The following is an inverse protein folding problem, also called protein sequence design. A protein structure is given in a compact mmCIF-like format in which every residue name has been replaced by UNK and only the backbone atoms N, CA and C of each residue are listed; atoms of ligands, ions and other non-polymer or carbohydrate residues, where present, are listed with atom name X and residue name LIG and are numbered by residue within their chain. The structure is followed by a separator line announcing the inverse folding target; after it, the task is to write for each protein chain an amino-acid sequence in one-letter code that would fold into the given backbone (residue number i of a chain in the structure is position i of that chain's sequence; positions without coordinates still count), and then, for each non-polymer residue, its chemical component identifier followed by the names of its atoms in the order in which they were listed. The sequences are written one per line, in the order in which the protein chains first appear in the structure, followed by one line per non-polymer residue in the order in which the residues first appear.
data_IF_284188654497
#
_entry.id   IF_284188654497
#
_cell.length_a   1.000
_cell.length_b   1.000
_cell.length_c   1.000
_cell.angle_alpha   90.00
_cell.angle_beta   90.00
_cell.angle_gamma   90.00
#
_symmetry.space_group_name_H-M   'P 1'
#
loop_
_entity.id
_entity.type
_entity.pdbx_description
1 polymer ?
#
# COMPACT_ATOMS: atom_id res chain seq x y z
N UNK A 1 7.49 -0.99 -21.40
CA UNK A 1 7.92 0.04 -20.19
C UNK A 1 6.82 1.42 -20.71
N UNK A 2 7.25 1.90 -21.47
CA UNK A 2 7.05 3.18 -22.10
C UNK A 2 5.40 3.28 -22.68
N UNK A 3 4.98 2.57 -22.89
CA UNK A 3 3.39 2.33 -23.58
C UNK A 3 2.79 1.27 -22.25
N UNK A 4 3.36 0.98 -21.12
CA UNK A 4 2.35 0.90 -19.76
C UNK A 4 1.71 2.36 -19.39
N UNK A 5 2.75 2.94 -19.11
CA UNK A 5 2.15 4.17 -18.69
C UNK A 5 1.45 5.05 -19.72
N UNK A 6 1.40 4.86 -21.16
CA UNK A 6 0.69 5.74 -22.17
C UNK A 6 -0.82 4.94 -22.31
N UNK A 7 -0.37 3.19 -21.94
CA UNK A 7 -1.99 2.59 -21.70
C UNK A 7 -3.15 3.29 -20.48
N UNK A 8 -2.32 2.75 -19.30
CA UNK A 8 -2.47 3.69 -18.43
C UNK A 8 -3.01 4.82 -18.16
N UNK A 9 -2.21 5.60 -19.00
CA UNK A 9 -3.18 7.35 -19.10
C UNK A 9 -3.96 7.65 -19.85
N UNK A 10 -4.33 6.70 -20.69
CA UNK A 10 -5.25 6.43 -22.19
C UNK A 10 -6.73 5.87 -21.30
N UNK A 11 -5.95 4.97 -20.50
CA UNK A 11 -7.43 4.26 -20.22
C UNK A 11 -7.79 5.11 -18.70
N UNK A 12 -7.25 6.03 -18.07
CA UNK A 12 -7.39 6.56 -17.11
C UNK A 12 -8.11 8.12 -17.77
N UNK A 13 -7.72 8.72 -19.00
CA UNK A 13 -8.55 9.65 -19.66
C UNK A 13 -9.90 9.51 -20.65
N UNK A 14 -9.87 8.07 -20.90
CA UNK A 14 -11.04 7.72 -21.46
C UNK A 14 -12.07 6.95 -20.46
N UNK A 15 -11.43 6.34 -19.30
CA UNK A 15 -12.52 6.02 -18.60
C UNK A 15 -13.83 6.57 -18.79
N UNK A 16 -14.57 5.55 -19.44
CA UNK A 16 -15.95 6.34 -19.79
C UNK A 16 -16.68 5.54 -18.61
N UNK A 17 -16.78 6.31 -17.59
CA UNK A 17 -17.29 6.01 -16.31
C UNK A 17 -19.10 6.13 -16.51
N UNK A 18 -19.37 5.48 -16.28
CA UNK A 18 -20.85 5.30 -16.53
C UNK A 18 -21.33 6.40 -16.31
N UNK A 19 -22.55 7.22 -17.18
CA UNK A 19 -22.76 8.52 -16.70
C UNK A 19 -22.90 9.03 -15.71
N UNK A 20 -23.57 7.77 -13.81
CA UNK A 20 -23.74 7.58 -13.14
C UNK A 20 -22.09 8.18 -12.24
N UNK A 21 -21.04 6.96 -12.29
CA UNK A 21 -19.97 7.47 -11.80
C UNK A 21 -18.74 8.14 -11.86
N UNK A 22 -18.68 9.07 -12.63
CA UNK A 22 -18.49 10.60 -12.87
C UNK A 22 -18.98 11.29 -12.68
N UNK A 23 -20.33 11.53 -12.48
CA UNK A 23 -21.16 12.65 -12.00
C UNK A 23 -20.67 12.34 -10.11
N UNK A 24 -20.89 11.16 -9.62
CA UNK A 24 -20.65 10.03 -8.38
C UNK A 24 -19.19 11.07 -8.07
N UNK A 25 -18.22 10.19 -9.19
CA UNK A 25 -16.73 11.44 -8.30
C UNK A 25 -16.44 12.46 -8.67
N UNK A 26 -17.39 12.78 -9.06
CA UNK A 26 -17.13 14.76 -9.69
C UNK A 26 -17.27 15.34 -8.41
N UNK A 27 -19.05 14.57 -7.98
CA UNK A 27 -19.63 15.28 -6.59
C UNK A 27 -18.64 14.69 -5.18
N UNK A 28 -18.09 13.38 -5.35
CA UNK A 28 -17.25 12.60 -4.41
C UNK A 28 -16.13 13.36 -4.46
N UNK A 29 -15.42 13.82 -5.54
CA UNK A 29 -14.28 14.52 -5.02
C UNK A 29 -14.25 16.09 -4.44
N UNK A 30 -15.14 16.67 -4.19
CA UNK A 30 -15.27 17.72 -3.41
C UNK A 30 -15.74 17.69 -2.21
N UNK A 31 -15.97 15.94 -1.95
CA UNK A 31 -16.76 15.78 -0.47
C UNK A 31 -16.01 15.11 -0.44
N UNK A 32 -14.38 14.51 -0.87
CA UNK A 32 -13.37 13.69 0.07
C UNK A 32 -12.76 14.80 0.02
N UNK A 33 -12.80 15.76 -0.59
CA UNK A 33 -11.31 17.17 -0.58
C UNK A 33 -12.32 17.85 0.55
N UNK A 34 -13.60 17.92 0.96
CA UNK A 34 -13.90 18.36 2.09
C UNK A 34 -13.46 18.13 3.63
N UNK A 35 -13.83 16.90 3.57
CA UNK A 35 -12.94 16.14 5.06
C UNK A 35 -11.59 15.46 4.85
N UNK A 36 -11.30 15.60 6.11
CA UNK A 36 -9.31 15.59 6.23
C UNK A 36 -9.38 13.82 6.51
N UNK A 37 -10.06 12.76 6.91
CA UNK A 37 -9.89 12.05 7.00
C UNK A 37 -10.38 11.12 5.35
N UNK A 38 -11.25 11.60 5.09
CA UNK A 38 -11.21 10.81 3.51
C UNK A 38 -10.34 11.61 2.87
N UNK A 39 -9.51 12.81 2.31
CA UNK A 39 -8.70 13.02 2.02
C UNK A 39 -7.38 12.08 2.16
N UNK A 40 -6.73 12.36 3.61
CA UNK A 40 -5.68 10.98 3.58
C UNK A 40 -5.76 9.62 3.37
N UNK A 41 -7.03 9.07 3.57
CA UNK A 41 -7.45 8.07 3.24
C UNK A 41 -7.34 7.73 1.37
N UNK A 42 -8.02 8.94 0.74
CA UNK A 42 -7.66 8.56 -0.95
C UNK A 42 -6.59 8.89 -0.92
N UNK A 43 -5.26 9.81 -0.31
CA UNK A 43 -4.23 9.99 -0.83
C UNK A 43 -3.26 8.72 -0.51
N UNK A 44 -3.53 7.72 0.44
CA UNK A 44 -3.12 6.33 0.25
C UNK A 44 -3.24 5.74 -0.08
N UNK A 45 -4.51 5.56 -0.75
CA UNK A 45 -5.18 4.71 -2.00
C UNK A 45 -4.27 5.08 -3.16
N UNK A 46 -4.08 6.44 -3.34
CA UNK A 46 -3.00 7.00 -4.82
C UNK A 46 -1.21 6.77 -4.90
N UNK A 47 -0.99 6.18 -3.81
CA UNK A 47 0.15 6.06 -3.16
C UNK A 47 0.36 4.43 -3.87
N UNK A 48 -0.58 4.01 -3.09
CA UNK A 48 -1.11 2.33 -3.64
C UNK A 48 -1.07 2.51 -4.81
N UNK A 49 -1.62 2.90 -5.09
CA UNK A 49 -1.68 2.94 -7.08
C UNK A 49 -0.43 3.29 -7.49
N UNK A 50 0.57 4.04 -7.38
CA UNK A 50 1.43 4.33 -7.99
C UNK A 50 2.37 2.93 -7.32
N UNK A 51 2.46 2.52 -5.76
CA UNK A 51 3.30 1.63 -5.75
C UNK A 51 2.63 0.11 -6.96
N UNK A 52 1.75 -0.20 -7.00
CA UNK A 52 1.14 -1.26 -7.72
C UNK A 52 1.84 -1.08 -9.32
N UNK A 53 1.37 0.48 -10.06
CA UNK A 53 1.80 0.24 -11.06
C UNK A 53 3.07 0.24 -11.08
N UNK A 54 4.21 1.07 -10.23
CA UNK A 54 5.45 1.17 -10.21
C UNK A 54 6.34 -0.42 -10.39
N UNK A 55 5.51 -1.45 -9.11
CA UNK A 55 6.10 -2.72 -9.24
C UNK A 55 5.62 -3.44 -10.69
N UNK A 56 4.31 -3.12 -11.36
CA UNK A 56 3.88 -3.78 -12.71
C UNK A 56 5.24 -3.34 -13.59
N UNK A 57 5.42 -1.89 -13.64
CA UNK A 57 6.74 -1.56 -14.90
C UNK A 57 7.80 -2.17 -14.18
N UNK A 58 8.45 -2.46 -13.26
CA UNK A 58 9.87 -2.89 -13.12
C UNK A 58 9.51 -4.41 -13.68
N UNK A 59 9.08 -4.96 -13.45
CA UNK A 59 8.72 -6.53 -13.59
C UNK A 59 8.40 -6.72 -15.44
N UNK A 60 8.34 -5.40 -16.03
CA UNK A 60 8.18 -5.83 -17.62
C UNK A 60 9.33 -5.11 -18.11
N UNK A 61 10.32 -4.19 -17.10
CA UNK A 61 11.28 -3.93 -17.29
C UNK A 61 12.12 -5.13 -17.84
N UNK A 62 13.59 -5.03 -18.32
CA UNK A 62 14.79 -5.78 -18.67
C UNK A 62 15.60 -5.29 -18.26
N UNK A 63 15.85 -4.15 -17.37
CA UNK A 63 17.09 -3.47 -16.77
C UNK A 63 16.58 -3.71 -15.37
N UNK A 64 17.90 -4.66 -14.47
CA UNK A 64 17.70 -4.78 -13.46
C UNK A 64 17.70 -3.92 -12.41
N UNK A 65 16.98 -3.73 -11.18
CA UNK A 65 17.46 -2.51 -10.19
C UNK A 65 16.57 -1.31 -10.29
N UNK A 66 16.19 -1.10 -11.57
CA UNK A 66 15.23 0.17 -11.76
C UNK A 66 14.05 0.46 -10.63
N UNK A 67 14.02 1.30 -9.62
CA UNK A 67 12.99 1.49 -9.46
C UNK A 67 11.76 2.53 -9.95
N UNK A 68 10.42 2.37 -10.10
CA UNK A 68 9.72 2.84 -11.09
C UNK A 68 8.31 3.32 -10.26
N UNK A 69 8.30 2.68 -9.46
CA UNK A 69 7.17 3.66 -8.28
C UNK A 69 6.99 5.25 -8.11
N UNK A 70 8.51 6.10 -8.32
CA UNK A 70 8.42 7.61 -8.36
C UNK A 70 8.30 7.86 -9.86
N UNK A 71 7.90 7.41 -10.79
CA UNK A 71 7.38 7.60 -12.18
C UNK A 71 6.18 7.66 -12.41
N UNK A 72 6.08 6.70 -11.82
CA UNK A 72 4.53 6.10 -11.50
C UNK A 72 3.60 6.74 -10.73
N UNK A 73 4.40 7.61 -9.42
CA UNK A 73 3.62 8.82 -9.08
C UNK A 73 3.98 10.54 -9.74
N UNK A 74 4.48 10.37 -10.31
CA UNK A 74 4.59 11.29 -11.14
C UNK A 74 3.88 11.60 -12.22
N UNK A 75 3.68 10.57 -12.89
CA UNK A 75 2.67 10.17 -13.75
C UNK A 75 1.12 10.25 -13.40
N UNK A 76 0.66 9.88 -12.31
CA UNK A 76 -0.64 9.62 -11.56
C UNK A 76 -1.06 11.26 -10.88
N UNK A 77 0.09 12.26 -10.42
CA UNK A 77 -0.13 13.46 -10.30
C UNK A 77 0.24 14.18 -11.34
N UNK A 78 0.43 14.16 -12.50
CA UNK A 78 0.21 14.75 -14.26
C UNK A 78 -1.12 14.39 -14.20
N UNK A 79 -1.69 12.77 -14.21
CA UNK A 79 -2.96 12.00 -14.72
C UNK A 79 -4.31 12.99 -13.80
N UNK A 80 -3.60 13.17 -12.61
CA UNK A 80 -5.08 13.58 -11.42
C UNK A 80 -5.11 15.07 -11.92
N UNK A 81 -4.01 16.01 -12.42
CA UNK A 81 -4.18 17.47 -12.38
C UNK A 81 -4.80 17.95 -14.20
N UNK A 82 -4.08 16.68 -15.51
CA UNK A 82 -5.09 17.02 -16.23
C UNK A 82 -6.69 16.85 -16.28
N UNK A 83 -7.06 15.40 -15.17
CA UNK A 83 -8.28 15.26 -15.03
C UNK A 83 -9.06 16.26 -14.61
N UNK A 84 -8.32 17.06 -13.16
CA UNK A 84 -8.70 18.41 -12.86
C UNK A 84 -9.48 19.84 -13.84
N UNK A 85 -8.01 19.85 -14.93
CA UNK A 85 -8.29 20.85 -15.67
C UNK A 85 -9.30 20.63 -16.85
N UNK A 86 -9.45 19.38 -17.26
CA UNK A 86 -10.39 18.72 -17.78
C UNK A 86 -12.07 19.07 -17.68
N UNK A 87 -12.25 18.88 -16.13
CA UNK A 87 -13.23 19.37 -15.71
C UNK A 87 -13.73 20.81 -15.51
N UNK A 88 -12.77 21.17 -14.73
CA UNK A 88 -13.14 22.84 -15.24
C UNK A 88 -13.28 23.29 -16.83
N UNK A 89 -12.21 22.61 -17.54
CA UNK A 89 -12.68 23.05 -19.06
C UNK A 89 -14.15 22.82 -19.78
N UNK A 90 -15.02 21.72 -18.44
CA UNK A 90 -16.11 21.82 -18.97
C UNK A 90 -17.42 22.15 -19.10
N UNK A 91 -17.29 23.07 -18.90
CA UNK A 91 -18.26 24.56 -18.57
C UNK A 91 -19.47 24.58 -19.92
N UNK A 92 -20.52 24.44 -19.56
CA UNK A 92 -21.35 23.87 -20.89
C UNK A 92 -21.83 25.68 -21.93
N UNK A 93 -21.37 26.63 -21.51
CA UNK A 93 -21.15 27.74 -22.35
C UNK A 93 -20.79 27.73 -23.24
N UNK A 94 -19.94 27.16 -24.47
CA UNK A 94 -19.30 27.24 -25.37
C UNK A 94 -18.97 26.11 -26.24
N UNK A 95 -20.11 25.41 -26.67
CA UNK A 95 -19.79 24.24 -27.12
C UNK A 95 -19.17 24.54 -29.30
N UNK A 96 -17.79 24.52 -28.87
CA UNK A 96 -17.09 25.25 -30.90
C UNK A 96 -16.61 24.24 -30.58
N UNK A 97 -16.30 24.11 -32.24
CA UNK A 97 -15.56 22.50 -32.84
C UNK A 97 -14.21 22.96 -32.66
N UNK A 98 -13.68 23.87 -32.21
CA UNK A 98 -12.10 24.27 -32.21
C UNK A 98 -12.12 23.79 -30.60
N UNK A 99 -13.09 23.43 -29.26
CA UNK A 99 -12.79 23.28 -28.23
C UNK A 99 -12.78 21.68 -28.29
N UNK A 100 -13.31 20.97 -28.64
CA UNK A 100 -12.76 19.62 -28.87
C UNK A 100 -11.56 18.76 -29.88
N UNK A 101 -11.04 19.76 -30.52
CA UNK A 101 -9.60 19.66 -30.96
C UNK A 101 -8.09 19.87 -30.10
N UNK A 102 -8.81 21.10 -29.70
CA UNK A 102 -7.70 21.22 -28.18
C UNK A 102 -7.64 20.41 -27.18
N UNK A 103 -8.89 19.99 -26.89
CA UNK A 103 -9.12 18.66 -25.73
C UNK A 103 -8.73 17.57 -26.35
N UNK A 104 -8.81 17.44 -27.51
CA UNK A 104 -7.56 15.28 -28.31
C UNK A 104 -6.78 16.50 -28.17
N UNK A 105 -5.79 17.35 -28.47
CA UNK A 105 -4.48 17.23 -28.55
C UNK A 105 -4.14 17.36 -27.08
N UNK A 106 -4.51 18.39 -26.11
CA UNK A 106 -4.36 18.09 -24.65
C UNK A 106 -3.89 16.65 -23.98
N UNK A 107 -5.06 16.16 -24.82
CA UNK A 107 -5.44 14.46 -23.97
C UNK A 107 -3.79 13.91 -24.80
N UNK A 108 -3.54 14.11 -25.96
CA UNK A 108 -2.30 13.37 -26.79
C UNK A 108 -1.06 13.30 -25.77
N UNK A 109 -0.83 14.61 -25.43
CA UNK A 109 0.19 15.47 -25.05
C UNK A 109 0.40 14.96 -23.68
N UNK A 110 -0.66 14.86 -22.98
CA UNK A 110 -0.45 14.32 -21.59
C UNK A 110 -0.18 12.22 -21.57
N UNK A 111 -0.60 12.06 -22.11
CA UNK A 111 -0.20 10.38 -22.98
C UNK A 111 1.07 10.37 -23.27
N UNK A 112 1.80 11.24 -23.86
CA UNK A 112 3.12 11.10 -24.23
C UNK A 112 4.15 11.64 -23.54
N UNK A 113 3.24 12.78 -22.37
CA UNK A 113 4.27 13.11 -21.13
C UNK A 113 4.41 11.83 -20.15
N UNK A 114 3.47 10.89 -20.19
CA UNK A 114 3.62 9.82 -19.28
C UNK A 114 4.57 8.91 -19.89
N UNK A 115 4.32 8.58 -21.25
CA UNK A 115 5.03 7.86 -21.70
C UNK A 115 6.52 7.78 -21.44
N UNK A 116 7.24 9.47 -21.47
CA UNK A 116 8.41 9.85 -21.32
C UNK A 116 8.74 10.25 -19.92
N UNK A 117 8.00 10.09 -18.66
CA UNK A 117 7.96 9.94 -17.55
C UNK A 117 8.56 8.38 -17.22
N UNK A 118 7.67 7.09 -17.91
CA UNK A 118 8.52 5.66 -18.14
C UNK A 118 10.05 5.67 -18.05
N UNK A 119 10.97 6.63 -18.96
CA UNK A 119 12.27 6.62 -19.33
C UNK A 119 12.54 7.18 -18.27
N UNK A 120 12.43 8.35 -17.53
CA UNK A 120 13.44 8.77 -16.37
C UNK A 120 13.16 7.38 -15.46
N UNK A 121 14.82 7.50 -14.89
CA UNK A 121 15.26 6.76 -13.86
C UNK A 121 15.35 7.97 -12.72
N UNK A 122 14.50 8.03 -11.45
CA UNK A 122 14.21 8.88 -10.63
C UNK A 122 15.66 8.63 -9.48
N UNK A 123 16.35 7.15 -9.86
CA UNK A 123 17.49 7.25 -8.99
C UNK A 123 16.40 6.02 -7.53
N UNK A 124 17.53 5.33 -6.47
CA UNK A 124 16.58 4.53 -5.91
C UNK A 124 16.73 5.60 -4.53
N UNK A 125 15.49 5.70 -3.89
CA UNK A 125 15.34 5.98 -2.35
C UNK A 125 16.21 5.29 -1.70
N UNK A 126 16.66 5.78 -0.26
CA UNK A 126 17.47 5.32 0.52
C UNK A 126 15.73 4.68 1.06
N UNK A 127 16.01 3.14 1.70
CA UNK A 127 15.17 2.10 2.83
C UNK A 127 15.27 2.96 3.78
N UNK A 128 14.63 3.75 4.25
CA UNK A 128 14.77 4.11 6.06
C UNK A 128 14.76 3.22 7.13
N UNK A 129 15.73 2.90 8.05
CA UNK A 129 15.67 1.57 8.74
C UNK A 129 14.09 1.38 9.52
N UNK A 130 13.61 0.69 9.13
CA UNK A 130 11.60 0.63 9.70
C UNK A 130 12.43 0.07 10.79
N UNK A 131 11.85 0.84 12.24
CA UNK A 131 12.25 0.58 13.35
C UNK A 131 12.23 -1.08 13.30
N UNK A 132 13.32 -1.64 14.69
CA UNK A 132 13.72 -3.19 14.98
C UNK A 132 12.35 -3.65 15.56
N UNK A 133 11.13 -4.12 14.72
CA UNK A 133 10.03 -4.77 14.99
C UNK A 133 10.55 -6.19 15.83
N UNK A 134 10.15 -6.19 16.65
CA UNK A 134 10.43 -8.48 16.88
C UNK A 134 9.43 -9.04 17.19
N UNK A 135 9.23 -9.99 15.52
CA UNK A 135 7.88 -10.53 15.93
C UNK A 135 8.08 -11.70 16.61
N UNK A 136 7.10 -12.29 17.12
CA UNK A 136 6.35 -13.09 17.99
C UNK A 136 6.14 -14.56 17.35
N UNK A 137 6.08 -15.59 18.00
CA UNK A 137 5.65 -16.69 17.55
C UNK A 137 3.91 -16.85 18.27
N UNK A 138 2.87 -17.50 17.40
CA UNK A 138 1.99 -17.51 17.60
C UNK A 138 1.43 -18.99 17.50
N UNK A 139 0.44 -19.16 17.80
CA UNK A 139 0.17 -20.69 17.37
C UNK A 139 -1.96 -20.49 17.42
N UNK A 140 -2.23 -20.26 16.68
CA UNK A 140 -3.30 -19.86 16.54
C UNK A 140 -4.48 -20.52 15.29
N UNK A 141 -5.44 -21.23 14.95
CA UNK A 141 -6.12 -21.90 14.01
C UNK A 141 -6.35 -20.63 13.12
N UNK A 142 -6.22 -20.70 11.70
CA UNK A 142 -6.30 -19.89 10.30
C UNK A 142 -7.64 -20.51 9.73
N UNK A 143 -8.92 -20.23 10.18
CA UNK A 143 -9.85 -19.95 9.72
C UNK A 143 -10.91 -19.04 8.52
N UNK A 144 -9.43 -17.69 8.13
CA UNK A 144 -10.80 -17.26 7.34
C UNK A 144 -11.96 -17.27 6.63
N UNK A 145 -12.84 -16.13 6.54
CA UNK A 145 -13.99 -16.07 6.17
C UNK A 145 -13.31 -16.36 4.24
N UNK A 146 -14.46 -16.61 3.02
CA UNK A 146 -14.39 -16.40 2.06
C UNK A 146 -13.68 -15.25 1.51
N UNK A 147 -12.92 -14.06 0.14
CA UNK A 147 -12.62 -13.60 0.10
C UNK A 147 -12.39 -13.51 -1.50
N UNK A 148 -12.20 -11.91 -1.98
CA UNK A 148 -12.00 -11.78 -3.42
C UNK A 148 -11.07 -10.96 -3.21
N UNK A 149 -10.34 -11.37 -4.33
CA UNK A 149 -8.84 -10.16 -4.86
C UNK A 149 -10.05 -8.94 -5.35
N UNK A 150 -9.50 -7.96 -5.17
CA UNK A 150 -10.28 -6.49 -5.49
C UNK A 150 -9.62 -5.80 -6.65
N UNK A 151 -8.26 -6.25 -7.00
CA UNK A 151 -8.00 -5.61 -7.96
C UNK A 151 -8.23 -6.71 -9.29
N UNK A 152 -8.12 -7.86 -9.09
CA UNK A 152 -8.36 -8.67 -10.20
C UNK A 152 -10.05 -9.15 -10.14
N UNK A 153 -10.96 -9.11 -9.30
CA UNK A 153 -12.22 -9.70 -8.95
C UNK A 153 -12.55 -11.13 -9.22
N UNK A 154 -11.43 -11.88 -8.80
CA UNK A 154 -11.28 -13.30 -8.80
C UNK A 154 -11.52 -14.00 -7.30
N UNK A 155 -12.09 -14.89 -7.32
CA UNK A 155 -11.54 -15.81 -5.45
C UNK A 155 -11.00 -15.90 -5.08
N UNK A 156 -10.67 -15.56 -4.06
CA UNK A 156 -9.72 -15.40 -3.39
C UNK A 156 -9.46 -16.58 -1.98
N UNK A 157 -8.72 -17.69 -2.14
CA UNK A 157 -8.11 -18.34 -0.72
C UNK A 157 -7.33 -17.98 0.02
N UNK A 158 -7.95 -17.55 1.26
CA UNK A 158 -6.75 -17.34 2.40
C UNK A 158 -5.87 -17.96 2.75
N UNK A 159 -6.31 -19.78 2.94
CA UNK A 159 -5.49 -20.59 3.46
C UNK A 159 -4.05 -21.43 3.27
N UNK A 160 -3.72 -20.45 2.07
CA UNK A 160 -2.51 -20.82 2.09
C UNK A 160 -1.13 -20.11 2.44
N UNK A 161 -0.02 -20.82 2.82
CA UNK A 161 0.95 -20.28 3.33
C UNK A 161 1.35 -18.95 2.85
N UNK A 162 1.58 -18.27 3.54
CA UNK A 162 1.93 -16.66 2.77
C UNK A 162 2.02 -15.61 3.91
N UNK A 163 2.76 -14.55 3.99
CA UNK A 163 2.12 -13.21 4.11
C UNK A 163 1.22 -13.03 4.60
N UNK A 164 0.35 -12.80 5.10
CA UNK A 164 -0.92 -11.74 5.52
C UNK A 164 -0.91 -10.77 6.26
N UNK A 165 -1.01 -9.16 5.54
CA UNK A 165 -0.48 -7.83 6.26
C UNK A 165 -1.95 -7.08 6.31
N UNK A 166 -2.07 -6.81 7.53
CA UNK A 166 -3.42 -6.19 7.46
C UNK A 166 -3.09 -4.47 7.68
N UNK A 167 -3.51 -3.50 6.95
CA UNK A 167 -3.21 -1.82 6.40
C UNK A 167 -4.75 -1.35 6.90
N UNK A 168 -4.49 -0.56 7.86
CA UNK A 168 -5.48 0.67 7.46
C UNK A 168 -5.54 1.62 6.29
N UNK A 169 -6.51 2.50 5.96
CA UNK A 169 -6.25 3.03 4.45
C UNK A 169 -5.21 4.02 4.85
N UNK A 170 -4.98 4.38 5.84
CA UNK A 170 -3.28 5.84 5.83
C UNK A 170 -2.18 5.00 6.61
N UNK A 171 -2.07 3.77 6.07
CA UNK A 171 -0.83 2.71 6.19
C UNK A 171 -0.61 2.16 4.95
N UNK A 172 -1.16 2.22 3.70
CA UNK A 172 -1.27 1.71 2.58
C UNK A 172 0.22 2.27 1.84
N UNK A 173 0.73 3.35 2.14
CA UNK A 173 2.38 3.29 1.75
C UNK A 173 3.07 1.96 1.94
N UNK A 174 2.95 1.45 2.89
CA UNK A 174 3.80 0.37 3.71
C UNK A 174 3.84 -0.93 2.76
N UNK A 175 2.89 -0.87 1.47
CA UNK A 175 2.88 -2.16 0.88
C UNK A 175 4.17 -2.25 0.51
N UNK A 176 5.03 -0.97 -0.33
CA UNK A 176 6.01 -1.13 -1.07
C UNK A 176 7.24 -1.74 -0.05
N UNK A 177 7.50 -1.85 1.22
CA UNK A 177 8.35 -1.87 1.97
C UNK A 177 7.96 -3.43 1.91
N UNK A 178 7.07 -3.99 2.42
CA UNK A 178 6.33 -5.21 2.75
C UNK A 178 7.27 -6.44 1.07
N UNK A 179 6.63 -5.83 0.06
CA UNK A 179 6.95 -5.93 -1.28
C UNK A 179 8.66 -6.19 -1.54
N UNK A 180 9.08 -4.96 -1.03
CA UNK A 180 10.79 -5.36 -1.09
C UNK A 180 11.59 -5.93 -0.63
N UNK A 181 10.80 -6.52 0.64
CA UNK A 181 11.56 -6.87 1.65
C UNK A 181 11.14 -8.34 1.46
N UNK A 182 10.28 -8.73 1.41
CA UNK A 182 9.96 -10.37 0.81
C UNK A 182 10.32 -10.86 -0.33
N UNK A 183 11.06 -12.32 0.18
CA UNK A 183 11.61 -13.17 -0.83
C UNK A 183 10.56 -12.70 -2.34
N UNK A 184 11.11 -13.44 -3.20
CA UNK A 184 10.04 -13.46 -4.56
C UNK A 184 9.70 -14.62 -4.81
N UNK A 185 9.46 -15.59 -3.84
CA UNK A 185 8.44 -17.32 -3.69
C UNK A 185 7.38 -16.59 -2.58
N UNK A 186 7.50 -15.88 -2.20
CA UNK A 186 6.47 -15.76 -0.76
C UNK A 186 5.14 -15.01 -1.01
N UNK A 187 4.37 -15.75 -1.28
CA UNK A 187 2.87 -14.75 -1.22
C UNK A 187 2.60 -13.88 -0.38
N UNK A 188 2.30 -12.73 -1.19
CA UNK A 188 1.85 -11.95 -0.01
C UNK A 188 0.01 -11.46 -0.20
N UNK A 189 -0.57 -11.35 0.44
CA UNK A 189 -1.83 -10.71 0.88
C UNK A 189 -1.98 -9.66 2.12
N UNK A 190 -2.54 -8.96 1.13
CA UNK A 190 -2.97 -7.22 2.00
C UNK A 190 -4.10 -7.37 2.12
N UNK A 191 -4.67 -7.15 3.19
CA UNK A 191 -6.11 -6.79 3.47
C UNK A 191 -6.59 -5.76 4.11
N UNK A 192 -6.78 -4.72 3.56
CA UNK A 192 -7.40 -4.06 3.85
C UNK A 192 -8.31 -3.21 4.74
N UNK A 193 -8.28 -2.99 5.69
CA UNK A 193 -9.22 -2.85 7.00
C UNK A 193 -9.46 -1.46 7.09
N UNK A 194 -10.34 -0.90 7.62
CA UNK A 194 -11.02 0.60 8.11
C UNK A 194 -11.86 0.46 9.10
N UNK A 195 -11.94 1.49 10.22
CA UNK A 195 -12.95 1.90 11.16
C UNK A 195 -14.09 2.63 10.60
N UNK A 196 -13.66 2.79 9.72
CA UNK A 196 -15.32 3.59 8.85
C UNK A 196 -16.02 2.66 7.86
N UNK A 197 -16.35 1.77 8.04
CA UNK A 197 -16.77 0.68 6.84
C UNK A 197 -18.27 1.43 5.89
N UNK A 198 -18.76 2.78 6.77
CA UNK A 198 -20.21 3.36 5.99
C UNK A 198 -19.21 4.02 5.05
N UNK A 199 -18.02 5.00 4.67
CA UNK A 199 -18.03 5.99 4.57
C UNK A 199 -16.38 5.58 3.48
N UNK A 200 -15.41 4.97 4.58
CA UNK A 200 -14.10 4.50 3.71
C UNK A 200 -13.89 3.63 3.24
N UNK A 201 -14.72 2.55 3.38
CA UNK A 201 -14.63 1.05 2.64
C UNK A 201 -15.39 1.21 1.44
N UNK A 202 -16.46 1.74 1.35
CA UNK A 202 -16.91 2.09 -0.77
C UNK A 202 -16.02 2.62 -1.48
N UNK A 203 -14.93 3.55 -0.64
CA UNK A 203 -14.07 4.29 -1.22
C UNK A 203 -13.23 3.26 -1.47
N UNK A 204 -12.57 2.67 -0.73
CA UNK A 204 -11.08 1.70 -0.69
C UNK A 204 -11.56 0.71 -2.05
N UNK A 205 -13.14 -0.07 -1.97
CA UNK A 205 -13.30 -1.08 -2.83
C UNK A 205 -13.19 -0.56 -4.60
N UNK A 206 -14.09 1.35 -4.70
CA UNK A 206 -14.39 2.06 -5.82
C UNK A 206 -12.68 2.16 -6.15
N UNK A 207 -12.06 2.82 -5.56
CA UNK A 207 -10.59 2.82 -6.06
C UNK A 207 -9.97 1.78 -6.52
N UNK A 208 -9.35 0.93 -5.55
CA UNK A 208 -9.28 -0.78 -5.83
C UNK A 208 -9.33 -1.37 -7.30
N UNK A 209 -11.02 -1.08 -7.63
CA UNK A 209 -11.36 -1.50 -8.74
C UNK A 209 -11.03 -1.26 -9.94
N UNK A 210 -10.79 0.42 -9.92
CA UNK A 210 -10.76 1.37 -11.25
C UNK A 210 -9.25 0.97 -11.44
N UNK A 211 -8.37 1.06 -10.02
CA UNK A 211 -6.96 0.09 -10.33
C UNK A 211 -6.90 -0.52 -10.36
N UNK A 212 -7.71 -1.77 -10.77
CA UNK A 212 -7.35 -3.24 -11.53
C UNK A 212 -8.09 -2.92 -12.78
N UNK A 213 -8.79 -1.95 -13.46
CA UNK A 213 -9.26 -1.92 -14.31
C UNK A 213 -8.06 -1.35 -15.79
N UNK A 214 -7.70 -0.35 -14.73
CA UNK A 214 -6.66 0.45 -15.65
C UNK A 214 -5.10 -0.73 -16.06
N UNK A 215 -4.99 -1.10 -14.43
CA UNK A 215 -3.75 -2.47 -15.12
C UNK A 215 -4.58 -3.42 -15.40
N UNK A 216 -5.83 -3.83 -15.77
CA UNK A 216 -5.76 -5.07 -16.99
C UNK A 216 -6.07 -4.30 -18.24
N UNK A 217 -5.95 -3.12 -18.79
CA UNK A 217 -5.73 -2.78 -19.64
C UNK A 217 -4.43 -2.15 -20.19
N UNK A 218 -3.15 -2.06 -19.36
CA UNK A 218 -2.13 -1.55 -19.56
C UNK A 218 -0.97 -3.01 -19.58
N UNK A 219 -1.38 -3.50 -18.53
CA UNK A 219 -0.46 -4.79 -18.40
C UNK A 219 -0.70 -6.21 -18.31
N UNK A 220 0.45 -6.46 -19.03
CA UNK A 220 -0.09 -8.31 -19.41
C UNK A 220 -0.07 -8.87 -18.03
N UNK A 221 -0.78 -10.35 -18.18
CA UNK A 221 -1.26 -10.72 -16.76
C UNK A 221 0.20 -11.27 -15.76
N UNK A 222 1.53 -11.32 -16.50
CA UNK A 222 2.87 -11.59 -16.19
C UNK A 222 3.38 -10.93 -15.27
N UNK A 223 2.63 -9.73 -15.69
CA UNK A 223 3.77 -8.09 -15.52
C UNK A 223 2.85 -7.65 -14.17
N UNK A 224 2.04 -8.46 -13.34
CA UNK A 224 1.28 -7.77 -12.30
C UNK A 224 2.17 -8.19 -11.01
N UNK A 225 1.92 -7.02 -10.34
CA UNK A 225 2.54 -7.49 -8.53
C UNK A 225 1.96 -8.79 -8.37
N UNK A 226 2.81 -9.34 -7.15
CA UNK A 226 3.00 -10.89 -6.61
C UNK A 226 2.22 -11.13 -5.40
N UNK A 227 0.90 -9.53 -5.44
CA UNK A 227 0.27 -9.01 -4.39
C UNK A 227 -1.36 -9.20 -4.51
N UNK A 228 -1.35 -9.79 -3.73
CA UNK A 228 -3.30 -10.12 -3.61
C UNK A 228 -3.59 -9.06 -2.63
N UNK A 229 -4.79 -8.60 -3.29
CA UNK A 229 -5.78 -7.23 -2.56
C UNK A 229 -6.58 -7.48 -1.89
N UNK A 230 -7.43 -7.70 -0.51
CA UNK A 230 -8.75 -7.69 0.29
C UNK A 230 -9.29 -6.73 0.96
N UNK A 231 -10.20 -6.26 0.60
CA UNK A 231 -11.17 -5.62 1.42
C UNK A 231 -11.67 -6.44 2.56
N UNK A 232 -11.42 -5.59 3.58
CA UNK A 232 -12.35 -6.28 5.09
C UNK A 232 -12.86 -5.66 5.79
N UNK A 233 -13.97 -4.47 4.99
CA UNK A 233 -14.54 -3.65 5.57
C UNK A 233 -16.01 -3.99 6.64
N UNK A 234 -15.85 -5.14 7.02
CA UNK A 234 -17.19 -5.62 8.40
C UNK A 234 -15.54 -6.09 9.41
N UNK A 235 -14.16 -6.26 8.96
CA UNK A 235 -13.03 -6.79 10.44
C UNK A 235 -13.20 -8.10 10.30
N UNK A 236 -13.87 -9.08 9.58
CA UNK A 236 -14.37 -10.83 9.30
C UNK A 236 -12.86 -11.47 9.15
N UNK A 237 -12.45 -10.75 8.34
CA UNK A 237 -10.57 -11.38 7.71
C UNK A 237 -9.58 -11.27 9.22
N UNK A 238 -10.07 -9.87 9.81
CA UNK A 238 -9.34 -9.33 11.00
C UNK A 238 -9.52 -10.12 11.98
N UNK A 239 -10.78 -10.37 12.27
CA UNK A 239 -10.79 -10.64 13.51
C UNK A 239 -10.40 -12.10 13.50
N UNK A 240 -10.20 -13.23 12.90
CA UNK A 240 -9.78 -14.36 12.36
C UNK A 240 -8.33 -14.62 12.89
N UNK A 241 -7.41 -13.09 12.67
CA UNK A 241 -6.49 -13.14 12.83
C UNK A 241 -5.87 -12.74 14.50
N UNK A 242 -7.12 -12.79 15.33
CA UNK A 242 -6.75 -12.06 16.37
C UNK A 242 -6.97 -10.74 16.67
N UNK A 243 -7.33 -9.75 15.48
CA UNK A 243 -7.48 -8.34 15.49
C UNK A 243 -9.17 -8.01 15.98
N UNK A 244 -9.16 -7.84 16.99
CA UNK A 244 -11.12 -7.86 17.68
C UNK A 244 -11.47 -6.17 17.25
N UNK A 245 -10.31 -5.09 16.78
CA UNK A 245 -10.62 -4.01 16.42
C UNK A 245 -9.74 -3.45 15.65
N UNK A 246 -9.99 -2.84 14.63
CA UNK A 246 -9.11 -2.26 13.45
C UNK A 246 -9.27 -0.77 13.16
N UNK A 247 -8.53 0.11 12.65
CA UNK A 247 -8.84 1.29 12.22
C UNK A 247 -7.70 1.76 11.11
N UNK A 248 -8.04 2.88 10.39
CA UNK A 248 -7.46 3.59 9.68
C UNK A 248 -5.61 3.54 9.68
N UNK A 249 -5.48 3.36 10.61
CA UNK A 249 -3.83 3.37 10.95
C UNK A 249 -3.49 1.77 11.44
N UNK A 250 -4.27 1.04 10.94
CA UNK A 250 -3.66 -0.44 11.61
C UNK A 250 -2.43 -1.07 10.64
N UNK A 251 -1.69 -1.31 11.68
CA UNK A 251 -0.53 -2.29 10.65
C UNK A 251 0.03 -3.14 11.81
N UNK A 252 -0.40 -4.37 10.68
CA UNK A 252 -0.23 -5.69 12.14
C UNK A 252 0.03 -7.14 10.48
N UNK A 253 1.05 -7.55 10.56
CA UNK A 253 1.12 -8.74 9.83
C UNK A 253 1.24 -9.97 10.37
N UNK A 254 0.76 -11.05 9.43
CA UNK A 254 0.97 -12.52 10.30
C UNK A 254 1.17 -13.22 9.31
N UNK A 255 1.92 -14.74 9.55
CA UNK A 255 2.67 -15.66 8.49
C UNK A 255 1.68 -16.69 9.35
N UNK A 256 1.08 -17.04 7.85
CA UNK A 256 0.35 -18.52 7.31
C UNK A 256 1.55 -19.54 7.37
N UNK A 257 1.17 -20.56 8.02
CA UNK A 257 1.30 -22.06 7.23
C UNK A 257 0.60 -23.18 8.02
N UNK A 258 0.51 -24.05 6.79
CA UNK A 258 -0.41 -24.83 7.14
C UNK A 258 -1.71 -24.64 8.12
N UNK A 259 -2.56 -24.05 7.10
CA UNK A 259 -3.73 -23.33 8.12
C UNK A 259 -3.54 -22.78 9.75
N UNK A 260 -1.97 -22.22 9.75
CA UNK A 260 -1.92 -21.58 11.13
C UNK A 260 -1.41 -20.57 11.01
N UNK A 261 -1.62 -19.60 12.16
CA UNK A 261 -0.60 -18.50 12.44
C UNK A 261 0.23 -18.94 13.46
N UNK A 262 1.57 -18.67 12.48
CA UNK A 262 2.62 -19.08 12.97
C UNK A 262 3.24 -17.90 14.01
N UNK A 263 3.26 -16.96 13.33
CA UNK A 263 4.32 -15.60 13.86
C UNK A 263 3.23 -14.61 13.57
N UNK A 264 3.57 -13.14 14.11
CA UNK A 264 2.64 -12.26 14.23
C UNK A 264 3.73 -10.87 14.33
N UNK A 265 3.34 -9.91 13.96
CA UNK A 265 4.27 -8.54 14.31
C UNK A 265 2.85 -7.35 14.40
N UNK A 266 2.99 -6.53 15.14
CA UNK A 266 1.90 -5.12 15.30
C UNK A 266 3.13 -3.91 15.55
N UNK A 267 2.15 -3.07 14.76
CA UNK A 267 2.69 -1.84 14.56
C UNK A 267 3.15 -1.27 13.62
N UNK A 268 3.85 -0.20 12.96
CA UNK A 268 4.45 0.36 12.20
C UNK A 268 6.02 -0.55 11.81
N UNK A 269 5.93 -0.71 10.35
CA UNK A 269 7.21 -2.00 9.93
C UNK A 269 6.84 -3.34 10.22
N UNK A 270 5.68 -4.11 10.85
CA UNK A 270 5.23 -4.99 10.96
C UNK A 270 4.83 -5.91 9.98
N UNK A 271 4.81 -5.86 8.48
CA UNK A 271 4.86 -6.56 7.25
C UNK A 271 6.55 -6.71 6.52
N UNK A 272 7.25 -5.64 7.47
CA UNK A 272 8.85 -5.21 6.84
C UNK A 272 9.35 -6.43 7.34
N UNK A 273 8.96 -6.28 8.90
CA UNK A 273 9.50 -7.22 10.00
C UNK A 273 9.30 -8.63 9.58
N UNK A 274 8.28 -9.10 9.33
CA UNK A 274 7.75 -10.44 8.94
C UNK A 274 8.53 -10.96 7.24
N UNK A 275 8.26 -9.77 6.46
CA UNK A 275 8.87 -10.02 4.76
C UNK A 275 10.16 -10.77 4.95
N UNK A 276 11.04 -10.00 6.00
CA UNK A 276 12.46 -9.84 6.15
C UNK A 276 12.94 -11.09 7.13
N UNK A 277 12.44 -11.38 7.66
CA UNK A 277 12.57 -12.89 8.64
C UNK A 277 13.02 -14.13 8.11
N UNK A 278 12.30 -13.83 6.48
CA UNK A 278 12.20 -15.22 5.86
C UNK A 278 13.42 -15.74 5.08
N UNK A 279 14.07 -14.35 4.76
CA UNK A 279 15.51 -14.54 4.38
C UNK A 279 16.07 -14.86 5.37
N UNK A 280 16.35 -14.59 6.95
CA UNK A 280 17.01 -14.90 7.94
C UNK A 280 16.77 -16.94 7.80
N UNK A 281 15.25 -17.35 7.63
CA UNK A 281 15.32 -18.50 7.96
C UNK A 281 15.90 -19.52 6.90
N UNK A 282 15.87 -19.06 5.52
CA UNK A 282 16.02 -20.01 4.37
C UNK A 282 17.65 -19.44 4.13
N UNK A 283 18.24 -18.74 4.77
CA UNK A 283 19.67 -19.04 5.06
C UNK A 283 20.33 -19.61 6.15
N UNK A 284 19.51 -20.02 7.20
CA UNK A 284 19.60 -20.56 8.06
C UNK A 284 19.46 -22.68 7.50
N UNK A 285 18.78 -22.42 6.63
CA UNK A 285 18.06 -24.07 6.00
C UNK A 285 19.59 -24.35 4.92
N UNK A 286 19.88 -23.08 4.18
CA UNK A 286 21.02 -23.20 2.81
C UNK A 286 22.48 -23.94 3.84
N UNK A 287 22.51 -23.17 4.95
CA UNK A 287 23.61 -23.59 5.89
C UNK A 287 24.09 -24.85 6.49
N UNK A 288 22.43 -25.58 6.67
CA UNK A 288 22.09 -26.25 7.17
C UNK A 288 22.61 -27.67 6.17
N UNK A 289 21.98 -27.41 4.81
CA UNK A 289 22.59 -28.37 3.98
C UNK A 289 23.76 -28.36 3.42
N UNK A 290 24.63 -27.43 3.13
CA UNK A 290 26.09 -27.66 3.77
C UNK A 290 26.92 -28.07 4.86
N UNK A 291 26.64 -27.67 5.75
CA UNK A 291 27.01 -28.43 6.73
C UNK A 291 26.87 -29.81 6.99
N UNK A 292 25.73 -30.44 6.60
CA UNK A 292 25.57 -31.75 6.69
C UNK A 292 26.11 -32.38 5.52
N UNK A 293 26.22 -31.57 4.14
CA UNK A 293 27.32 -32.43 3.18
C UNK A 293 28.80 -32.37 3.40
N UNK A 294 28.96 -31.28 4.59
CA UNK A 294 30.65 -31.73 5.40
C UNK A 294 30.50 -32.91 6.10
N UNK A 295 29.64 -32.50 7.03
CA UNK A 295 30.20 -34.38 7.61
C UNK A 295 30.23 -35.64 7.23
N UNK A 296 29.49 -35.68 5.71
CA UNK A 296 29.53 -37.07 5.19
C UNK A 296 30.70 -37.19 4.31
N UNK A 297 31.55 -36.24 4.08
CA UNK A 297 32.47 -36.07 3.03
C UNK A 297 33.84 -35.99 3.81
N UNK A 298 33.89 -36.04 5.07
CA UNK A 298 35.24 -35.84 5.57
C UNK A 298 35.50 -36.63 7.13
N UNK A 299 35.95 -38.44 6.11
CA UNK A 299 36.72 -39.24 7.08
C UNK A 299 37.38 -39.90 6.28
N UNK A 300 38.75 -39.33 5.82
CA UNK A 300 40.54 -39.93 5.70
C UNK A 300 41.17 -38.95 5.17
N UNK A 301 41.76 -38.43 6.20
CA UNK A 301 43.24 -38.81 6.31
C UNK A 301 44.48 -38.07 7.57
N UNK A 302 44.83 -38.67 8.24
CA UNK A 302 45.92 -38.08 8.82
C UNK A 302 47.07 -37.61 8.07
N UNK A 303 48.13 -36.21 8.62
CA UNK A 303 49.10 -36.90 9.31
C UNK A 303 50.16 -35.74 8.78
N UNK A 304 50.57 -34.95 10.14
CA UNK A 304 51.85 -34.13 10.67
C UNK A 304 52.49 -33.26 10.43
N UNK A 305 53.54 -32.44 10.78
CA UNK A 305 53.87 -31.22 10.68
C UNK A 305 55.62 -30.48 10.15
N UNK A 306 55.39 -29.29 9.74
CA UNK A 306 56.53 -28.60 9.60
C UNK A 306 55.86 -27.21 9.53
N UNK A 307 56.74 -26.05 10.36
CA UNK A 307 58.19 -25.69 10.62
C UNK A 307 58.49 -24.48 10.21
N UNK A 308 58.66 -23.76 11.15
CA UNK A 308 59.77 -22.04 10.50
C UNK A 308 58.79 -21.38 10.32
N UNK A 309 58.76 -20.24 11.10
CA UNK A 309 59.62 -18.84 11.29
C UNK A 309 59.80 -18.04 10.39
N UNK A 310 58.95 -16.64 10.27
CA UNK A 310 59.60 -15.60 10.31
C UNK A 310 58.84 -14.32 10.90
N UNK A 311 59.68 -13.44 11.29
CA UNK A 311 59.50 -11.93 11.35
C UNK A 311 58.66 -11.29 12.00
N UNK A 312 58.72 -10.33 12.34
CA UNK A 312 58.03 -9.08 13.07
C UNK A 312 58.56 -7.97 12.34
N UNK A 313 57.66 -7.21 11.81
CA UNK A 313 57.38 -6.24 11.38
C UNK A 313 56.72 -4.89 11.85
N UNK A 314 57.33 -4.56 12.98
CA UNK A 314 56.52 -3.48 13.48
C UNK A 314 56.39 -1.68 13.15
N UNK A 315 55.54 -1.22 13.04
CA UNK A 315 55.29 -0.13 12.51
C UNK A 315 53.90 0.51 12.50
N UNK A 316 53.88 1.58 13.88
CA UNK A 316 52.99 2.30 13.76
C UNK A 316 51.99 2.44 13.50
N UNK A 317 50.57 3.20 13.92
CA UNK A 317 50.57 4.67 13.85
C UNK A 317 49.29 5.18 14.76
N UNK A 318 49.49 5.87 16.00
CA UNK A 318 48.16 6.68 16.60
C UNK A 318 47.86 7.50 15.64
N UNK A 319 46.62 7.72 15.90
CA UNK A 319 45.54 8.63 15.50
C UNK A 319 44.07 8.50 16.21
N UNK A 320 43.36 9.97 16.73
CA UNK A 320 43.15 10.26 18.08
C UNK A 320 41.80 10.56 17.85
N UNK A 321 40.99 10.12 19.27
CA UNK A 321 39.99 10.45 19.91
C UNK A 321 38.92 11.30 19.46
N UNK A 322 37.74 11.17 19.15
CA UNK A 322 36.66 11.92 18.60
C UNK A 322 36.34 12.66 19.85
N UNK A 323 36.16 13.77 20.11
CA UNK A 323 35.16 14.48 21.07
C UNK A 323 34.16 13.96 20.93
N UNK A 324 33.38 14.13 22.62
CA UNK A 324 31.50 13.87 22.31
C UNK A 324 31.18 15.61 22.82
N UNK A 325 30.42 15.77 21.64
CA UNK A 325 29.66 17.13 21.40
C UNK A 325 28.48 16.88 22.55
N UNK A 326 27.57 17.81 23.51
CA UNK A 326 26.49 17.29 24.19
C UNK A 326 25.54 18.42 23.33
N UNK A 327 24.46 18.11 23.24
CA UNK A 327 23.27 18.63 22.71
C UNK A 327 22.91 19.81 23.59
N UNK A 328 22.84 21.13 23.23
CA UNK A 328 22.08 22.04 24.38
C UNK A 328 20.66 22.29 24.36
N UNK A 329 20.14 22.05 25.74
CA UNK A 329 19.36 22.82 26.51
C UNK A 329 18.66 23.82 25.33
N UNK A 330 17.69 24.06 24.72
CA UNK A 330 17.18 25.53 25.31
C UNK A 330 15.37 25.51 25.29
N UNK A 331 14.55 25.72 26.61
CA UNK A 331 13.34 26.07 27.24
C UNK A 331 12.46 26.54 26.12
N UNK A 332 11.15 25.96 25.80
CA UNK A 332 9.94 26.72 25.42
C UNK A 332 9.39 27.62 26.34
N UNK A 333 9.15 29.14 26.63
CA UNK A 333 8.29 29.76 27.26
C UNK A 333 7.29 30.76 26.15
N UNK A 334 5.64 30.54 26.74
CA UNK A 334 4.89 31.38 26.08
C UNK A 334 3.54 30.48 26.33
N UNK A 335 3.37 30.98 27.84
CA UNK A 335 1.76 30.76 28.18
C UNK A 335 0.92 31.78 27.21
N UNK A 336 -1.04 31.52 27.61
CA UNK A 336 -1.90 31.70 27.83
C UNK A 336 -2.52 32.40 26.32
N UNK A 337 -3.88 31.77 26.49
CA UNK A 337 -4.55 32.80 26.06
C UNK A 337 -5.82 31.69 25.22
N UNK A 338 -7.35 31.45 26.18
CA UNK A 338 -8.19 32.34 25.72
C UNK A 338 -9.94 31.10 25.20
N UNK A 339 -10.64 31.02 25.26
CA UNK A 339 -12.24 30.50 25.08
C UNK A 339 -12.53 29.58 24.53
N UNK A 340 -13.03 28.78 25.91
CA UNK A 340 -14.22 27.74 25.86
C UNK A 340 -15.40 28.67 24.98
N UNK A 341 -16.14 27.78 23.89
CA UNK A 341 -17.09 28.01 23.06
C UNK A 341 -18.22 26.96 23.11
N UNK A 342 -19.10 26.32 24.19
CA UNK A 342 -19.67 25.54 23.75
C UNK A 342 -20.77 26.01 22.88
N UNK A 343 -21.37 25.63 21.58
CA UNK A 343 -23.00 25.88 21.62
C UNK A 343 -23.95 24.72 22.24
N UNK A 344 -24.80 25.04 22.63
CA UNK A 344 -25.96 25.04 22.60
C UNK A 344 -26.74 24.13 22.12
N UNK A 345 -27.38 22.56 22.25
CA UNK A 345 -28.47 22.15 21.37
C UNK A 345 -29.75 22.26 21.46
N UNK A 346 -30.48 22.60 20.15
CA UNK A 346 -31.83 23.31 20.28
C UNK A 346 -32.56 21.71 20.99
N UNK A 347 -33.30 22.13 21.38
CA UNK A 347 -34.43 21.65 21.94
C UNK A 347 -35.50 20.56 21.02
N UNK A 348 -35.78 19.35 21.36
CA UNK A 348 -37.15 19.05 20.41
C UNK A 348 -38.41 18.94 20.69
N UNK A 349 -38.95 19.52 20.07
CA UNK A 349 -40.65 19.76 20.20
C UNK A 349 -41.62 19.02 19.79
N UNK A 350 -41.96 18.02 20.57
CA UNK A 350 -42.81 16.65 20.67
C UNK A 350 -44.06 17.97 20.50
N UNK A 351 -44.61 17.29 18.90
CA UNK A 351 -45.98 17.98 18.57
C UNK A 351 -47.18 16.84 18.76
N UNK A 352 -47.30 16.15 19.64
CA UNK A 352 -49.30 15.74 19.68
C UNK A 352 -50.53 16.22 19.11
N UNK A 353 -50.73 15.76 18.11
CA UNK A 353 -52.51 15.78 17.61
C UNK A 353 -53.20 15.21 16.89
N UNK A 354 -53.56 13.74 17.26
CA UNK A 354 -55.02 13.86 17.94
C UNK A 354 -56.14 14.04 16.30
N UNK A 355 -56.97 13.00 16.11
CA UNK A 355 -58.30 12.27 15.06
C UNK A 355 -57.92 12.04 13.69
N UNK A 356 -58.70 10.90 13.47
CA UNK A 356 -59.97 11.00 13.96
C UNK A 356 -60.40 9.66 13.27
N UNK A 357 -61.84 9.33 13.52
CA UNK A 357 -62.07 7.93 13.97
C UNK A 357 -63.43 8.07 12.79
N UNK A 358 -63.61 7.10 11.67
CA UNK A 358 -65.02 6.80 10.98
C UNK A 358 -64.56 5.88 10.12
N UNK A 359 -65.11 4.17 9.82
CA UNK A 359 -66.48 4.06 9.95
C UNK A 359 -66.59 3.40 8.85
N UNK A 360 -67.24 2.29 8.44
CA UNK A 360 -67.67 1.86 7.55
C UNK A 360 -67.52 0.60 7.13
N UNK A 361 -68.77 -0.16 7.72
CA UNK A 361 -69.39 -1.86 7.62
C UNK A 361 -70.09 -1.91 6.40
N UNK A 362 -70.27 -2.86 5.90
CA UNK A 362 -70.82 -3.64 5.24
C UNK A 362 -70.18 -3.74 4.13
N UNK A 363 -70.31 -5.32 3.14
CA UNK A 363 -71.00 -6.70 3.77
C UNK A 363 -70.82 -7.48 2.76
#
# INVERSE_FOLDING_TARGET
MAGVLGAVARAWLDDPVPAGAMAVWRELVPQVQAEEGSRLAFAELMTLYATLLGLAMERLDASPGRRLVRSATAALTLLQGASQRAALAAHPVADLPSRTRTLCAEREDVVRACERLARLDPGPVPLFPILALKPYSLDAPWAPPPAVDALRGIPLALYGDGLVVFLGLRRLSAVEDVVRAAPAALPITLVVVTDDPGEHGPLARFALARMGAHLRAAVPAGGWPDVRIVCDELGRVAATAGLPSVNDGTETAVRVSGGRLIRRADGRGAGYALASEVVGDVLVLENLGDVVASEVAGDARSSQPSGHTDSAGDAGLSGPTREAETPGKTDPSGVAGMQDSRPEAPGIRATGTRGTKRGGERG
#
